data_IF_076001425286
#
_entry.id   IF_076001425286
#
_cell.length_a   1.000
_cell.length_b   1.000
_cell.length_c   1.000
_cell.angle_alpha   90.00
_cell.angle_beta   90.00
_cell.angle_gamma   90.00
#
_symmetry.space_group_name_H-M   'P 1'
#
loop_
_entity.id
_entity.type
_entity.pdbx_description
1 polymer ?
#
# COMPACT_ATOMS: atom_id res chain seq x y z
N UNK A 1 -0.27 1.44 2.00
CA UNK A 1 -0.37 1.77 3.39
C UNK A 1 -1.69 1.93 3.78
N UNK A 2 -2.08 1.54 5.21
CA UNK A 2 -3.24 1.54 5.55
C UNK A 2 -4.17 2.97 6.70
N UNK A 3 -2.78 3.80 5.61
CA UNK A 3 -3.04 4.98 6.58
C UNK A 3 -4.57 5.95 5.93
N UNK A 4 -4.57 7.40 6.32
CA UNK A 4 -5.39 8.00 5.97
C UNK A 4 -5.29 9.14 4.62
N UNK A 5 -3.69 8.97 4.41
CA UNK A 5 -2.88 10.47 4.46
C UNK A 5 -1.88 9.68 3.66
N UNK A 6 -1.43 10.28 2.28
CA UNK A 6 -0.36 9.64 1.35
C UNK A 6 0.73 10.84 0.72
N UNK A 7 0.69 11.76 1.67
CA UNK A 7 1.07 13.38 0.92
C UNK A 7 2.83 13.07 0.44
N UNK A 8 3.49 13.94 0.15
CA UNK A 8 4.76 13.39 -0.42
C UNK A 8 5.69 14.21 0.81
N UNK A 9 6.91 13.58 0.82
CA UNK A 9 7.65 13.12 1.70
C UNK A 9 7.25 12.83 3.49
N UNK A 10 5.74 12.36 3.34
CA UNK A 10 5.12 11.53 4.66
C UNK A 10 5.83 10.57 4.81
N UNK A 11 6.17 9.53 3.89
CA UNK A 11 6.94 7.99 4.14
C UNK A 11 8.35 8.31 3.81
N UNK A 12 9.08 9.70 3.54
CA UNK A 12 10.78 9.74 3.50
C UNK A 12 10.99 10.24 1.87
N UNK A 13 11.56 10.77 1.68
CA UNK A 13 11.99 11.56 0.27
C UNK A 13 12.03 10.25 -1.07
N UNK A 14 11.40 11.30 -2.04
CA UNK A 14 11.00 10.39 -3.44
C UNK A 14 10.12 8.99 -2.93
N UNK A 15 9.54 8.35 -1.77
CA UNK A 15 8.44 7.46 -1.27
C UNK A 15 7.49 8.11 -2.14
N UNK A 16 6.71 6.50 -2.83
CA UNK A 16 5.65 6.75 -3.38
C UNK A 16 4.56 5.66 -2.81
N UNK A 17 3.92 6.88 -1.94
CA UNK A 17 2.61 5.82 -0.90
C UNK A 17 1.22 5.55 -1.55
N UNK A 18 0.67 4.22 -1.97
CA UNK A 18 -0.89 3.89 -2.31
C UNK A 18 -1.64 3.75 -0.75
N UNK A 19 -2.73 4.46 -1.06
CA UNK A 19 -3.60 4.03 0.50
C UNK A 19 -4.55 3.17 0.08
N UNK A 20 -5.01 2.26 0.77
CA UNK A 20 -5.53 0.91 0.86
C UNK A 20 -6.16 0.11 1.75
N UNK A 21 -6.79 -0.93 1.60
CA UNK A 21 -7.43 -1.43 2.66
C UNK A 21 -6.56 -2.28 3.89
N UNK A 22 -6.57 -2.51 5.06
CA UNK A 22 -5.72 -3.88 5.10
C UNK A 22 -5.63 -5.14 4.65
N UNK A 23 -7.16 -5.72 3.80
CA UNK A 23 -7.00 -6.67 2.97
C UNK A 23 -5.83 -6.74 2.03
N UNK A 24 -6.23 -5.58 1.36
CA UNK A 24 -5.55 -5.07 0.08
C UNK A 24 -3.64 -5.05 0.56
N UNK A 25 -3.67 -4.42 1.55
CA UNK A 25 -2.12 -4.03 1.97
C UNK A 25 -1.61 -5.39 2.30
N UNK A 26 -2.27 -6.43 2.83
CA UNK A 26 -1.79 -7.58 3.64
C UNK A 26 -1.87 -8.43 1.90
N UNK A 27 -2.60 -8.33 1.11
CA UNK A 27 -2.09 -9.14 -0.53
C UNK A 27 -1.66 -8.57 -0.76
N UNK A 28 -1.28 -7.59 -1.52
CA UNK A 28 0.40 -6.95 -2.19
C UNK A 28 1.59 -6.85 -1.39
N UNK A 29 1.44 -6.75 -0.02
CA UNK A 29 2.91 -7.29 0.65
C UNK A 29 2.96 -8.81 0.69
N UNK A 30 2.39 -10.27 0.96
CA UNK A 30 2.27 -11.59 0.24
C UNK A 30 2.71 -11.70 -1.25
N UNK A 31 2.12 -10.91 -2.30
CA UNK A 31 2.92 -11.07 -3.46
C UNK A 31 3.66 -9.98 -4.28
N UNK A 32 4.16 -8.90 -3.42
CA UNK A 32 5.16 -8.48 -3.70
C UNK A 32 4.70 -7.38 -4.72
N UNK A 33 3.39 -7.59 -5.32
CA UNK A 33 3.10 -6.54 -6.88
C UNK A 33 1.58 -5.92 -6.13
N UNK A 34 1.02 -4.71 -6.55
CA UNK A 34 -0.41 -4.13 -6.11
C UNK A 34 -0.91 -5.10 -6.80
N UNK A 35 -1.94 -5.97 -5.51
CA UNK A 35 -2.89 -6.71 -5.90
C UNK A 35 -3.58 -6.96 -4.75
N UNK A 36 -5.36 -7.17 -5.06
CA UNK A 36 -6.49 -7.63 -3.91
C UNK A 36 -6.58 -8.86 -3.62
N UNK A 37 -6.90 -9.34 -2.03
CA UNK A 37 -7.04 -10.83 -1.90
C UNK A 37 -7.29 -11.12 -2.63
N UNK A 38 -8.48 -11.53 -3.79
CA UNK A 38 -8.94 -12.65 -4.91
C UNK A 38 -7.49 -12.95 -6.01
N UNK A 39 -6.47 -12.33 -5.78
CA UNK A 39 -5.24 -12.05 -6.66
C UNK A 39 -4.16 -13.53 -5.58
N UNK A 40 -4.50 -14.03 -3.89
CA UNK A 40 -4.08 -14.63 -3.65
C UNK A 40 -4.12 -16.09 -3.67
#
# INVERSE_FOLDING_TARGET
STSNRNFEGRQGKGSRTHLASPAVAAATAIRGTISSPADL
#
